data_IF_482107024524
#
_entry.id   IF_482107024524
#
_cell.length_a   1.000
_cell.length_b   1.000
_cell.length_c   1.000
_cell.angle_alpha   90.00
_cell.angle_beta   90.00
_cell.angle_gamma   90.00
#
_symmetry.space_group_name_H-M   'P 1'
#
loop_
_entity.id
_entity.type
_entity.pdbx_description
1 polymer ?
#
# COMPACT_ATOMS: atom_id res chain seq x y z
N UNK A 1 -8.85 -1.67 -71.96
CA UNK A 1 -7.65 -2.23 -72.31
C UNK A 1 -6.61 -1.36 -71.91
N UNK A 2 -5.77 -1.62 -71.19
CA UNK A 2 -5.04 -0.35 -70.16
C UNK A 2 -4.50 -0.83 -68.88
N UNK A 3 -3.42 -1.81 -68.95
CA UNK A 3 -1.85 -1.79 -67.73
C UNK A 3 -1.24 -1.04 -67.97
N UNK A 4 -0.74 -0.85 -66.32
CA UNK A 4 0.78 -0.72 -66.14
C UNK A 4 0.76 0.88 -66.43
N UNK A 5 1.32 1.79 -65.05
CA UNK A 5 2.59 1.36 -64.62
C UNK A 5 2.99 2.46 -63.42
N UNK A 6 3.68 2.19 -62.35
CA UNK A 6 4.88 2.49 -62.18
C UNK A 6 5.39 3.64 -61.01
N UNK A 7 6.05 2.96 -59.97
CA UNK A 7 7.43 3.67 -59.36
C UNK A 7 7.26 5.33 -59.01
N UNK A 8 7.87 5.71 -58.48
CA UNK A 8 8.94 6.60 -57.75
C UNK A 8 9.02 6.76 -56.23
N UNK A 9 10.53 6.56 -56.11
CA UNK A 9 10.84 6.64 -54.46
C UNK A 9 11.41 8.25 -54.19
N UNK A 10 11.14 8.33 -53.06
CA UNK A 10 12.04 9.23 -52.54
C UNK A 10 11.43 10.20 -50.76
N UNK A 11 12.03 10.67 -50.05
CA UNK A 11 12.97 10.54 -49.14
C UNK A 11 13.40 10.20 -47.51
N UNK A 12 14.12 10.18 -46.78
CA UNK A 12 14.42 9.82 -45.85
C UNK A 12 14.35 11.15 -45.28
N UNK A 13 13.79 11.68 -43.96
CA UNK A 13 14.53 12.40 -43.00
C UNK A 13 13.48 12.37 -41.61
N UNK A 14 14.07 12.19 -40.48
CA UNK A 14 13.59 11.98 -39.07
C UNK A 14 13.01 13.48 -38.55
N UNK A 15 12.77 13.36 -37.67
CA UNK A 15 12.71 13.81 -36.09
C UNK A 15 11.58 13.33 -35.45
N UNK A 16 11.83 12.97 -33.87
CA UNK A 16 10.82 12.91 -33.01
C UNK A 16 9.63 14.16 -32.61
N UNK A 17 8.66 13.72 -32.03
CA UNK A 17 8.62 13.25 -30.67
C UNK A 17 7.12 12.78 -30.30
N UNK A 18 7.09 12.35 -28.44
CA UNK A 18 6.20 12.29 -27.55
C UNK A 18 4.95 11.94 -28.25
N UNK A 19 4.42 10.72 -27.62
CA UNK A 19 3.16 10.19 -27.00
C UNK A 19 3.21 9.30 -25.64
N UNK A 20 4.37 9.59 -24.45
CA UNK A 20 4.27 8.62 -23.87
C UNK A 20 2.54 8.96 -22.92
N UNK A 21 1.57 7.55 -23.98
CA UNK A 21 0.41 8.10 -22.95
C UNK A 21 -0.27 7.26 -21.56
N UNK A 22 -0.96 7.53 -20.87
CA UNK A 22 -0.25 7.13 -20.23
C UNK A 22 -0.80 6.14 -19.26
N UNK A 23 -0.06 5.21 -18.81
CA UNK A 23 -0.52 3.85 -18.55
C UNK A 23 -2.12 3.46 -17.76
N UNK A 24 -2.69 3.21 -18.43
CA UNK A 24 -3.67 2.43 -18.38
C UNK A 24 -3.36 1.56 -17.37
N UNK A 25 -3.46 1.89 -15.90
CA UNK A 25 -3.32 0.75 -14.87
C UNK A 25 -4.97 -0.14 -15.15
N UNK A 26 -4.11 -1.66 -15.28
CA UNK A 26 -5.41 -2.44 -15.87
C UNK A 26 -6.22 -2.83 -13.74
N UNK A 27 -7.74 -2.26 -14.21
CA UNK A 27 -8.25 -2.53 -12.44
C UNK A 27 -7.83 -3.93 -12.35
N UNK A 28 -6.94 -4.70 -11.08
CA UNK A 28 -7.03 -5.67 -9.98
C UNK A 28 -8.49 -6.39 -9.99
N UNK A 29 -9.35 -7.60 -10.46
CA UNK A 29 -10.09 -8.44 -10.40
C UNK A 29 -10.46 -8.12 -8.82
N UNK A 30 -11.45 -7.27 -7.90
CA UNK A 30 -11.34 -7.33 -6.61
C UNK A 30 -12.92 -6.57 -6.78
N UNK A 31 -13.82 -7.49 -6.64
CA UNK A 31 -15.30 -7.34 -6.51
C UNK A 31 -16.05 -7.71 -5.49
N UNK A 32 -15.46 -7.71 -3.78
CA UNK A 32 -16.15 -7.04 -3.52
C UNK A 32 -16.01 -5.92 -2.62
N UNK A 33 -16.70 -5.22 -2.44
CA UNK A 33 -16.84 -3.31 -2.01
C UNK A 33 -15.90 -3.68 -0.95
N UNK A 34 -14.45 -3.49 -1.21
CA UNK A 34 -13.40 -3.07 0.08
C UNK A 34 -13.98 -1.69 0.15
N UNK A 35 -13.60 -1.56 1.80
CA UNK A 35 -13.22 -0.31 2.10
C UNK A 35 -12.29 0.64 1.37
N UNK A 36 -12.89 2.22 1.34
CA UNK A 36 -11.54 2.97 0.41
C UNK A 36 -10.26 3.24 1.41
N UNK A 37 -9.12 3.22 1.40
CA UNK A 37 -8.32 3.53 2.35
C UNK A 37 -8.31 4.91 2.66
N UNK A 38 -8.48 5.40 3.82
CA UNK A 38 -7.93 6.71 4.21
C UNK A 38 -6.81 7.45 3.85
N UNK A 39 -5.89 6.39 3.20
CA UNK A 39 -4.35 7.03 2.64
C UNK A 39 -3.93 5.87 1.60
N UNK A 40 -3.26 6.21 0.80
CA UNK A 40 -2.56 4.96 0.03
C UNK A 40 -1.15 5.82 -0.37
N UNK A 41 -0.23 5.21 0.07
CA UNK A 41 1.22 5.81 -0.29
C UNK A 41 1.62 4.41 -1.41
N UNK A 42 2.80 4.97 -1.85
CA UNK A 42 3.78 4.35 -2.69
C UNK A 42 4.78 3.62 -2.19
N UNK A 43 5.36 2.35 -2.12
CA UNK A 43 6.34 2.16 -1.44
C UNK A 43 7.45 2.83 -0.90
N UNK A 44 8.20 3.76 -2.01
CA UNK A 44 9.32 4.95 -1.57
C UNK A 44 8.90 5.65 -0.22
N UNK A 45 7.45 6.40 -0.36
CA UNK A 45 6.71 6.52 0.52
C UNK A 45 6.61 5.85 1.72
N UNK A 46 6.30 5.15 1.94
CA UNK A 46 6.01 4.28 3.15
C UNK A 46 7.71 3.62 3.84
N UNK A 47 8.75 3.58 3.01
CA UNK A 47 10.02 3.55 3.01
C UNK A 47 10.55 4.69 3.92
N UNK A 48 9.85 6.19 3.54
CA UNK A 48 10.78 7.30 4.13
C UNK A 48 9.45 7.65 5.23
N UNK A 49 8.01 7.05 5.43
CA UNK A 49 7.25 7.41 6.80
C UNK A 49 8.45 6.53 7.90
N UNK A 50 8.80 5.01 7.66
CA UNK A 50 9.34 3.98 8.20
C UNK A 50 10.65 4.59 8.76
N UNK A 51 11.69 5.35 8.43
CA UNK A 51 12.84 5.80 8.07
C UNK A 51 12.87 7.18 9.32
N UNK A 52 11.41 7.47 9.40
CA UNK A 52 11.29 8.43 10.47
C UNK A 52 10.78 8.07 12.18
N UNK A 53 11.07 6.79 11.47
CA UNK A 53 10.35 5.82 13.23
C UNK A 53 11.49 5.38 13.99
N UNK A 54 11.09 5.31 15.48
CA UNK A 54 12.10 4.75 16.20
C UNK A 54 11.21 4.01 17.32
N UNK A 55 11.96 2.96 17.98
CA UNK A 55 11.21 1.93 18.85
C UNK A 55 12.11 1.82 19.61
N UNK A 56 11.62 2.16 21.46
CA UNK A 56 12.16 1.82 22.47
C UNK A 56 11.44 1.80 23.43
N UNK A 57 11.43 0.68 24.36
CA UNK A 57 11.02 0.05 25.04
C UNK A 57 9.39 -0.10 25.25
N UNK A 58 8.98 -0.67 24.21
CA UNK A 58 7.61 -0.67 23.38
C UNK A 58 7.17 0.22 22.75
N UNK A 59 7.48 1.18 22.90
CA UNK A 59 7.32 2.54 22.50
C UNK A 59 7.87 3.13 20.82
N UNK A 60 6.60 2.85 20.15
CA UNK A 60 6.86 3.52 18.66
C UNK A 60 6.48 5.06 18.91
N UNK A 61 7.22 5.52 18.21
CA UNK A 61 7.44 7.27 17.94
C UNK A 61 8.39 7.84 16.82
N UNK A 62 7.92 9.07 16.78
CA UNK A 62 8.75 9.96 15.65
C UNK A 62 10.26 10.10 16.10
N UNK A 63 10.72 10.25 14.95
CA UNK A 63 12.51 10.57 15.09
C UNK A 63 12.43 11.99 15.27
N UNK A 64 13.13 12.84 16.06
CA UNK A 64 13.18 14.31 16.98
C UNK A 64 14.97 15.06 15.90
N UNK A 65 14.81 15.64 15.31
CA UNK A 65 16.28 16.16 14.88
C UNK A 65 17.03 17.14 16.15
N UNK A 66 18.71 16.34 16.16
CA UNK A 66 19.57 16.85 17.04
C UNK A 66 19.46 15.22 18.11
N UNK A 67 18.45 14.30 18.25
CA UNK A 67 18.57 13.14 19.11
C UNK A 67 19.14 12.11 18.51
N UNK A 68 19.87 11.29 19.64
CA UNK A 68 20.90 10.08 18.89
C UNK A 68 19.70 9.10 19.66
N UNK A 69 19.79 8.10 17.99
CA UNK A 69 18.99 6.87 18.33
C UNK A 69 19.86 5.49 17.62
N UNK A 70 19.75 4.52 18.75
CA UNK A 70 20.82 3.28 18.58
C UNK A 70 20.31 2.48 16.97
N UNK A 71 20.98 1.85 16.38
CA UNK A 71 20.33 0.92 15.19
C UNK A 71 19.09 -0.15 15.30
N UNK A 72 19.22 -1.07 17.31
CA UNK A 72 17.86 -1.42 16.68
C UNK A 72 16.79 -1.32 17.64
N UNK A 73 17.14 0.23 17.28
CA UNK A 73 15.83 1.27 17.15
C UNK A 73 15.32 1.65 16.24
N UNK A 74 16.02 1.16 14.76
CA UNK A 74 15.26 1.28 13.49
C UNK A 74 14.07 0.43 13.64
N UNK A 75 12.80 1.05 12.74
CA UNK A 75 11.89 0.59 12.80
C UNK A 75 11.56 -0.09 11.02
N UNK A 76 11.23 -0.82 10.84
CA UNK A 76 11.07 -1.81 9.22
C UNK A 76 9.35 -2.27 9.57
N UNK A 77 8.83 -2.80 8.54
CA UNK A 77 7.42 -3.12 8.46
C UNK A 77 7.16 -4.50 9.65
N UNK A 78 8.54 -4.91 9.97
CA UNK A 78 7.72 -6.41 11.33
C UNK A 78 7.71 -5.45 12.34
N UNK A 79 8.70 -4.73 12.98
CA UNK A 79 8.92 -3.78 14.04
C UNK A 79 7.14 -3.09 14.02
N UNK A 80 6.89 -2.31 13.19
CA UNK A 80 5.93 -1.62 12.56
C UNK A 80 4.56 -2.83 13.08
N UNK A 81 4.59 -3.90 12.69
CA UNK A 81 3.19 -4.63 12.17
C UNK A 81 2.59 -5.46 14.15
N UNK A 82 3.80 -5.11 15.13
CA UNK A 82 3.53 -4.96 16.25
C UNK A 82 2.45 -3.98 17.00
N UNK A 83 2.36 -3.64 16.24
CA UNK A 83 1.39 -2.03 16.55
C UNK A 83 0.37 -1.98 15.47
N UNK A 84 -0.02 -2.86 14.86
CA UNK A 84 -1.46 -2.82 13.47
C UNK A 84 -2.18 -3.73 14.72
N UNK A 85 -3.73 -3.50 13.71
CA UNK A 85 -4.72 -4.15 14.45
C UNK A 85 -5.11 -5.47 13.67
N UNK A 86 -4.38 -5.08 12.37
CA UNK A 86 -4.93 -6.13 11.22
C UNK A 86 -3.89 -5.72 9.80
N UNK A 87 -3.51 -6.67 9.13
CA UNK A 87 -2.96 -6.14 8.08
C UNK A 87 -3.22 -7.24 7.35
N UNK A 88 -3.00 -7.04 5.72
CA UNK A 88 -2.42 -8.16 4.66
C UNK A 88 -0.98 -7.38 3.92
N UNK A 89 0.12 -8.32 3.85
CA UNK A 89 1.47 -7.72 3.65
C UNK A 89 1.96 -8.94 2.69
N UNK A 90 2.21 -8.74 1.94
CA UNK A 90 3.58 -9.41 1.28
C UNK A 90 4.85 -9.78 1.85
N UNK A 91 5.19 -8.37 2.77
CA UNK A 91 6.44 -8.56 3.87
C UNK A 91 6.67 -9.28 4.72
N UNK A 92 4.81 -9.19 5.44
CA UNK A 92 4.55 -9.43 6.60
C UNK A 92 3.32 -10.31 6.58
N UNK A 93 3.60 -11.78 7.18
CA UNK A 93 2.90 -12.44 8.09
C UNK A 93 1.62 -12.33 8.58
N UNK A 94 0.78 -11.63 8.41
CA UNK A 94 -0.67 -11.53 9.08
C UNK A 94 -0.97 -12.86 9.44
N UNK A 95 -1.74 -13.34 10.80
CA UNK A 95 -3.11 -13.96 10.98
C UNK A 95 -4.54 -13.40 10.75
N UNK A 96 -4.96 -13.25 9.34
CA UNK A 96 -5.74 -12.69 8.43
C UNK A 96 -7.70 -13.96 9.79
N UNK A 97 -7.18 -15.47 9.76
CA UNK A 97 -7.82 -15.92 10.08
C UNK A 97 -7.85 -15.92 11.83
N UNK A 98 -7.21 -15.97 12.12
CA UNK A 98 -6.99 -15.62 13.74
C UNK A 98 -7.80 -14.28 14.19
N UNK A 99 -7.55 -13.47 13.54
CA UNK A 99 -7.66 -12.11 13.94
C UNK A 99 -9.56 -11.91 13.55
N UNK A 100 -9.99 -12.94 12.31
CA UNK A 100 -11.30 -12.90 12.38
C UNK A 100 -12.26 -13.61 13.57
N UNK A 101 -11.42 -14.90 13.96
CA UNK A 101 -12.41 -15.71 14.91
C UNK A 101 -11.50 -14.36 16.37
N UNK A 102 -10.95 -14.35 16.65
CA UNK A 102 -10.74 -12.63 17.49
C UNK A 102 -12.13 -12.07 17.58
N UNK A 103 -12.53 -11.49 16.78
CA UNK A 103 -13.71 -10.63 16.41
C UNK A 103 -15.14 -11.32 16.32
N UNK A 104 -14.82 -12.81 16.33
CA UNK A 104 -15.69 -13.66 16.55
C UNK A 104 -17.04 -13.88 15.03
N UNK A 105 -16.28 -13.38 14.31
CA UNK A 105 -16.60 -13.48 12.47
C UNK A 105 -16.53 -14.83 12.09
N UNK A 106 -17.42 -15.42 11.25
CA UNK A 106 -16.66 -16.31 9.97
C UNK A 106 -17.01 -16.10 8.69
N UNK A 107 -16.21 -16.16 7.71
CA UNK A 107 -15.98 -16.14 6.46
C UNK A 107 -15.78 -17.21 5.36
N UNK A 108 -16.45 -17.17 4.04
CA UNK A 108 -16.12 -18.49 2.72
C UNK A 108 -14.83 -17.99 2.33
N UNK A 109 -14.13 -16.89 2.44
CA UNK A 109 -13.19 -17.03 1.58
C UNK A 109 -11.87 -15.46 2.31
N UNK A 110 -11.23 -15.69 2.00
CA UNK A 110 -10.20 -14.65 2.17
C UNK A 110 -10.24 -13.00 2.00
N UNK A 111 -11.21 -12.72 0.91
CA UNK A 111 -11.59 -11.80 0.69
C UNK A 111 -12.84 -11.21 1.39
N UNK A 112 -13.59 -12.11 1.53
CA UNK A 112 -15.23 -11.84 3.08
C UNK A 112 -14.14 -12.13 3.99
N UNK A 113 -13.54 -12.41 4.37
CA UNK A 113 -12.89 -11.95 5.90
C UNK A 113 -12.12 -10.70 6.04
N UNK A 114 -11.37 -10.43 4.90
CA UNK A 114 -10.64 -9.40 5.41
C UNK A 114 -11.45 -8.16 4.87
N UNK A 115 -13.02 -8.11 4.09
CA UNK A 115 -13.42 -6.97 4.35
C UNK A 115 -14.48 -6.99 5.36
N UNK A 116 -14.64 -8.02 6.27
CA UNK A 116 -15.52 -8.04 7.76
C UNK A 116 -14.59 -7.41 8.73
N UNK A 117 -13.24 -7.63 8.74
CA UNK A 117 -12.07 -7.07 9.46
C UNK A 117 -11.90 -5.84 9.01
N UNK A 118 -12.26 -5.33 8.07
CA UNK A 118 -12.22 -3.71 8.17
C UNK A 118 -13.37 -2.53 8.82
N UNK A 119 -14.30 -3.98 8.26
CA UNK A 119 -15.50 -3.48 8.64
C UNK A 119 -15.62 -2.86 10.46
N UNK A 120 -15.04 -4.22 11.18
CA UNK A 120 -15.01 -4.34 12.55
C UNK A 120 -14.36 -2.82 12.81
N UNK A 121 -12.93 -2.97 12.07
CA UNK A 121 -12.07 -1.88 12.98
C UNK A 121 -12.10 -0.68 12.75
N UNK A 122 -12.61 -0.48 10.86
CA UNK A 122 -12.69 0.72 10.84
C UNK A 122 -14.32 1.48 11.40
N UNK A 123 -15.31 0.87 11.46
CA UNK A 123 -16.40 1.31 12.86
C UNK A 123 -15.95 1.44 14.18
N UNK A 124 -14.90 1.70 14.42
CA UNK A 124 -14.34 1.42 15.96
C UNK A 124 -13.32 2.49 15.79
N UNK A 125 -13.21 3.84 14.62
CA UNK A 125 -12.48 4.13 14.85
C UNK A 125 -10.81 4.30 14.19
N UNK A 126 -10.57 3.12 13.43
CA UNK A 126 -8.75 2.46 13.07
C UNK A 126 -9.19 3.37 11.96
N UNK A 127 -8.20 3.20 11.06
CA UNK A 127 -7.55 3.91 9.94
C UNK A 127 -7.09 2.89 8.95
N UNK A 128 -7.50 2.62 7.94
CA UNK A 128 -6.90 1.99 6.77
C UNK A 128 -6.47 2.42 5.55
N UNK A 129 -4.75 2.05 6.04
CA UNK A 129 -3.54 2.69 5.29
C UNK A 129 -3.08 1.42 4.01
N UNK A 130 -3.49 2.12 2.78
CA UNK A 130 -2.63 1.02 1.69
C UNK A 130 -1.62 1.78 1.58
N UNK A 131 -0.71 0.35 0.81
CA UNK A 131 0.31 0.92 0.12
C UNK A 131 0.84 -0.30 -1.10
N UNK A 132 1.22 0.72 -2.13
CA UNK A 132 1.13 0.24 -3.57
C UNK A 132 2.47 -0.04 -4.05
N UNK A 133 3.03 -0.47 -5.02
CA UNK A 133 4.38 -0.36 -6.16
C UNK A 133 5.12 -1.41 -5.79
N UNK A 134 4.47 -2.85 -4.97
CA UNK A 134 4.84 -3.69 -4.32
C UNK A 134 4.54 -4.86 -5.88
N UNK A 135 4.54 -6.06 -5.58
CA UNK A 135 3.95 -7.35 -6.52
C UNK A 135 2.93 -7.45 -6.29
N UNK A 136 2.14 -7.20 -5.10
CA UNK A 136 0.73 -7.05 -4.39
C UNK A 136 0.10 -5.92 -3.43
N UNK A 137 -0.91 -5.16 -3.41
CA UNK A 137 -1.20 -4.10 -2.90
C UNK A 137 -1.02 -4.76 -1.14
N UNK A 138 -0.79 -4.03 -0.35
CA UNK A 138 -0.22 -4.06 0.87
C UNK A 138 -1.63 -2.97 1.93
N UNK A 139 -2.16 -3.51 2.85
CA UNK A 139 -3.16 -2.95 3.40
C UNK A 139 -2.88 -3.26 5.06
N UNK A 140 -3.00 -2.03 5.81
CA UNK A 140 -2.92 -1.67 6.84
C UNK A 140 -3.55 -1.45 7.79
N UNK A 141 -4.18 -1.75 9.25
CA UNK A 141 -4.81 -1.01 9.73
C UNK A 141 -4.33 -0.64 10.94
N UNK A 142 -4.49 0.56 11.67
CA UNK A 142 -3.83 1.56 12.42
C UNK A 142 -5.17 1.78 13.89
N UNK A 143 -4.94 2.07 15.03
CA UNK A 143 -5.16 3.10 15.74
C UNK A 143 -5.64 4.62 14.78
N UNK A 144 -6.68 5.41 14.64
CA UNK A 144 -6.38 6.79 14.03
C UNK A 144 -5.34 7.32 14.26
N UNK A 145 -5.37 7.88 15.90
CA UNK A 145 -4.54 8.39 16.42
C UNK A 145 -3.22 8.20 16.25
N UNK A 146 -2.95 6.85 16.39
CA UNK A 146 -1.49 6.44 16.68
C UNK A 146 -1.03 6.84 15.20
N UNK A 147 -2.17 6.34 14.31
CA UNK A 147 -1.48 6.09 12.43
C UNK A 147 -1.03 7.82 12.64
N UNK A 148 -1.84 8.96 12.99
CA UNK A 148 -1.77 10.35 12.58
C UNK A 148 -0.16 10.94 13.45
N UNK A 149 -0.06 10.21 14.61
CA UNK A 149 1.26 10.78 15.54
C UNK A 149 2.41 10.36 15.16
N UNK A 150 2.03 9.27 14.63
CA UNK A 150 3.48 8.51 13.62
C UNK A 150 3.55 8.99 12.14
N UNK A 151 2.45 10.07 11.72
CA UNK A 151 2.76 11.06 10.39
C UNK A 151 2.14 9.93 9.63
N UNK A 152 1.75 8.69 9.94
CA UNK A 152 1.19 7.62 8.25
C UNK A 152 -0.08 8.43 8.09
N UNK A 153 -0.51 8.68 8.82
CA UNK A 153 -1.83 10.20 8.21
C UNK A 153 -1.30 11.33 8.03
N UNK A 154 -2.30 12.12 7.21
CA UNK A 154 -2.25 13.69 7.29
C UNK A 154 -2.89 14.29 8.39
#
# INVERSE_FOLDING_TARGET
>A
MGLYTGLRKAGATAVARDAKGPAVSLPCPYTASMPDPIRTLTLSEWEDRLARLYERDDRLDVRRDGERYAPDEAVDAYALSAHAEALQSAEVDGDLWGTLADIEEEAASDEEAWAKICDFYLGRGCALLRVTGGDEPEEWIFEESLARRLGLLD
#
